data_IF_943644338148
#
_entry.id   IF_943644338148
#
_cell.length_a   1.000
_cell.length_b   1.000
_cell.length_c   1.000
_cell.angle_alpha   90.00
_cell.angle_beta   90.00
_cell.angle_gamma   90.00
#
_symmetry.space_group_name_H-M   'P 1'
#
loop_
_entity.id
_entity.type
_entity.pdbx_description
1 polymer ?
#
# COMPACT_ATOMS: atom_id res chain seq x y z
N UNK A 1 -1.46 -60.15 -29.30
CA UNK A 1 -2.81 -60.60 -30.51
C UNK A 1 -3.21 -59.34 -31.08
N UNK A 2 -3.04 -59.83 -32.72
CA UNK A 2 -4.09 -58.65 -33.87
C UNK A 2 -3.84 -56.82 -33.66
N UNK A 3 -3.58 -56.21 -34.07
CA UNK A 3 -2.90 -55.95 -35.83
C UNK A 3 -4.34 -55.78 -36.54
N UNK A 4 -4.62 -54.66 -37.09
CA UNK A 4 -5.44 -53.53 -38.24
C UNK A 4 -5.08 -52.46 -38.11
N UNK A 5 -4.14 -51.78 -38.73
CA UNK A 5 -3.80 -51.38 -40.33
C UNK A 5 -4.91 -50.58 -41.21
N UNK A 6 -4.83 -50.02 -41.92
CA UNK A 6 -5.00 -49.50 -43.01
C UNK A 6 -6.49 -48.42 -43.15
N UNK A 7 -6.64 -46.93 -43.63
CA UNK A 7 -5.81 -46.82 -45.20
C UNK A 7 -5.87 -45.94 -45.00
N UNK A 8 -5.58 -44.83 -46.12
CA UNK A 8 -5.10 -43.58 -46.64
C UNK A 8 -5.63 -43.26 -47.68
N UNK A 9 -7.05 -42.30 -47.77
CA UNK A 9 -6.81 -41.68 -49.59
C UNK A 9 -6.48 -40.22 -49.33
N UNK A 10 -5.42 -39.82 -50.21
CA UNK A 10 -5.64 -38.35 -50.88
C UNK A 10 -6.80 -38.08 -51.77
N UNK A 11 -6.74 -36.57 -51.74
CA UNK A 11 -7.17 -36.67 -53.22
C UNK A 11 -6.65 -34.82 -53.47
N UNK A 12 -5.97 -34.63 -54.42
CA UNK A 12 -5.83 -33.11 -54.71
C UNK A 12 -6.87 -32.90 -56.01
N UNK A 13 -6.70 -31.71 -56.03
CA UNK A 13 -6.76 -31.06 -57.59
C UNK A 13 -7.66 -29.78 -57.30
N UNK A 14 -7.45 -28.57 -58.17
CA UNK A 14 -6.55 -27.88 -59.24
C UNK A 14 -6.72 -26.80 -59.38
N UNK A 15 -5.66 -25.63 -59.88
CA UNK A 15 -5.46 -24.40 -60.16
C UNK A 15 -6.64 -24.08 -61.05
N UNK A 16 -7.19 -22.79 -61.25
CA UNK A 16 -7.36 -21.74 -62.25
C UNK A 16 -6.49 -20.36 -62.58
N UNK A 17 -5.81 -20.26 -63.50
CA UNK A 17 -5.89 -18.88 -63.54
C UNK A 17 -6.34 -18.48 -64.60
N UNK A 18 -7.06 -16.80 -64.74
CA UNK A 18 -7.76 -16.22 -65.23
C UNK A 18 -6.55 -15.21 -66.09
N UNK A 19 -5.70 -15.28 -66.81
CA UNK A 19 -5.16 -13.93 -67.33
C UNK A 19 -6.26 -13.41 -68.38
N UNK A 20 -7.03 -12.50 -68.85
CA UNK A 20 -7.41 -11.94 -70.02
C UNK A 20 -6.59 -9.58 -70.02
N UNK A 21 -5.87 -10.04 -71.23
CA UNK A 21 -5.11 -8.93 -71.47
C UNK A 21 -5.70 -7.45 -71.80
N UNK A 22 -5.58 -6.55 -72.04
CA UNK A 22 -5.73 -5.16 -72.77
C UNK A 22 -6.54 -4.91 -73.92
N UNK A 23 -6.90 -3.55 -73.76
CA UNK A 23 -7.57 -2.54 -74.78
C UNK A 23 -7.29 -0.85 -74.09
N UNK A 24 -6.35 -0.64 -74.93
CA UNK A 24 -6.20 1.06 -75.04
C UNK A 24 -6.66 2.22 -75.14
N UNK A 25 -6.40 3.20 -74.83
CA UNK A 25 -6.66 4.70 -75.03
C UNK A 25 -7.70 5.37 -74.82
N UNK A 26 -7.68 6.58 -74.03
CA UNK A 26 -8.10 7.88 -73.93
C UNK A 26 -7.95 8.46 -72.58
N UNK A 27 -7.08 9.83 -73.14
CA UNK A 27 -6.48 10.68 -71.53
C UNK A 27 -7.92 11.07 -71.18
N UNK A 28 -7.80 11.31 -70.24
CA UNK A 28 -8.55 12.72 -69.47
C UNK A 28 -7.20 12.94 -67.99
N UNK A 29 -7.34 14.47 -67.73
CA UNK A 29 -6.68 15.03 -66.39
C UNK A 29 -7.49 15.10 -65.06
N UNK A 30 -7.23 13.69 -64.73
CA UNK A 30 -7.97 13.79 -63.41
C UNK A 30 -6.69 13.29 -62.21
N UNK A 31 -6.83 14.98 -61.52
CA UNK A 31 -6.11 15.23 -59.78
C UNK A 31 -6.14 13.92 -59.03
N UNK A 32 -4.76 13.15 -58.78
CA UNK A 32 -4.82 12.32 -58.02
C UNK A 32 -4.53 12.55 -56.64
N UNK A 33 -6.07 12.44 -55.66
CA UNK A 33 -6.40 12.42 -54.57
C UNK A 33 -5.39 11.98 -53.63
N UNK A 34 -4.37 12.55 -53.22
CA UNK A 34 -3.47 11.97 -52.12
C UNK A 34 -4.68 11.19 -50.77
N UNK A 35 -4.26 9.87 -50.19
CA UNK A 35 -5.12 9.57 -49.37
C UNK A 35 -4.83 10.58 -48.28
N UNK A 36 -6.25 11.09 -47.18
CA UNK A 36 -5.68 12.19 -46.07
C UNK A 36 -4.65 10.89 -45.06
N UNK A 37 -4.15 11.02 -44.19
CA UNK A 37 -3.41 10.52 -42.92
C UNK A 37 -4.89 9.86 -42.49
N UNK A 38 -4.48 8.88 -42.80
CA UNK A 38 -5.59 7.71 -41.44
C UNK A 38 -5.32 7.87 -40.09
N UNK A 39 -6.52 9.08 -39.56
CA UNK A 39 -6.77 8.57 -38.37
C UNK A 39 -6.31 7.26 -37.55
N UNK A 40 -5.00 7.66 -36.95
CA UNK A 40 -4.14 6.23 -36.17
C UNK A 40 -4.95 6.49 -34.86
N UNK A 41 -5.95 4.79 -34.96
CA UNK A 41 -6.90 4.74 -34.11
C UNK A 41 -5.60 4.57 -32.62
N UNK A 42 -5.93 5.52 -31.60
CA UNK A 42 -5.38 5.61 -30.72
C UNK A 42 -5.13 4.12 -30.16
N UNK A 43 -3.57 3.47 -29.86
CA UNK A 43 -3.15 2.87 -29.28
C UNK A 43 -4.07 2.06 -28.17
N UNK A 44 -3.96 1.14 -28.35
CA UNK A 44 -4.90 0.55 -26.90
C UNK A 44 -4.18 0.70 -25.51
N UNK A 45 -4.50 1.02 -24.93
CA UNK A 45 -3.87 1.78 -23.21
C UNK A 45 -3.48 -0.08 -22.75
N UNK A 46 -2.24 0.11 -22.00
CA UNK A 46 -1.65 -1.56 -22.01
C UNK A 46 -2.39 -1.49 -20.62
N UNK A 47 -2.30 -2.86 -19.97
CA UNK A 47 -2.29 -3.84 -19.13
C UNK A 47 -2.20 -3.07 -17.81
N UNK A 48 -2.35 -2.80 -16.68
CA UNK A 48 -2.01 -2.33 -15.00
C UNK A 48 -2.04 -3.95 -14.09
N UNK A 49 -1.07 -4.11 -13.72
CA UNK A 49 -1.06 -5.47 -12.81
C UNK A 49 -0.57 -5.07 -11.47
N UNK A 50 -1.52 -4.99 -10.59
CA UNK A 50 -1.41 -4.99 -9.06
C UNK A 50 -1.19 -5.50 -8.29
N UNK A 51 -0.05 -6.24 -7.10
CA UNK A 51 0.27 -7.16 -6.16
C UNK A 51 0.02 -6.35 -4.91
N UNK A 52 -1.24 -6.85 -4.41
CA UNK A 52 -1.34 -6.71 -3.01
C UNK A 52 -0.40 -7.29 -1.48
N UNK A 53 -0.02 -6.99 -0.63
CA UNK A 53 1.02 -7.72 0.09
C UNK A 53 0.39 -8.77 0.99
N UNK A 54 -0.58 -8.92 1.74
CA UNK A 54 -1.96 -9.49 2.70
C UNK A 54 -2.74 -9.27 2.98
N UNK A 55 -3.55 -9.84 3.89
CA UNK A 55 -4.80 -9.74 4.69
C UNK A 55 -4.56 -9.17 5.85
N UNK A 56 -3.41 -9.43 6.34
CA UNK A 56 -3.31 -9.71 7.91
C UNK A 56 -2.68 -8.16 8.67
N UNK A 57 -1.52 -7.58 8.05
CA UNK A 57 -0.97 -6.77 8.50
C UNK A 57 -1.44 -5.09 8.29
N UNK A 58 -2.56 -5.20 7.37
CA UNK A 58 -3.54 -4.23 7.30
C UNK A 58 -4.67 -4.64 6.79
N UNK A 59 -5.93 -4.18 7.23
CA UNK A 59 -7.57 -4.79 6.36
C UNK A 59 -7.22 -3.76 5.60
N UNK A 60 -6.69 -2.56 5.06
CA UNK A 60 -6.96 -1.51 4.26
C UNK A 60 -6.88 -1.88 2.99
N UNK A 61 -5.63 -3.00 2.70
CA UNK A 61 -4.85 -3.63 1.07
C UNK A 61 -6.74 -4.52 0.59
N UNK A 62 -7.44 -4.86 1.12
CA UNK A 62 -8.77 -5.44 0.45
C UNK A 62 -9.77 -4.37 0.75
N UNK A 63 -9.80 -3.74 1.77
CA UNK A 63 -11.05 -2.96 2.02
C UNK A 63 -10.95 -1.16 1.47
N UNK A 64 -9.87 -0.65 1.27
CA UNK A 64 -9.68 0.47 0.78
C UNK A 64 -8.90 0.72 -0.69
N UNK A 65 -7.38 -0.44 -0.27
CA UNK A 65 -6.54 0.00 -1.42
C UNK A 65 -7.10 -0.57 -2.54
N UNK A 66 -7.23 -1.79 -2.74
CA UNK A 66 -8.01 -2.65 -3.89
C UNK A 66 -9.33 -2.03 -4.11
N UNK A 67 -10.51 -1.12 -3.31
CA UNK A 67 -11.39 -0.42 -3.97
C UNK A 67 -10.99 0.52 -5.13
N UNK A 68 -10.46 1.52 -4.41
CA UNK A 68 -10.16 2.73 -5.06
C UNK A 68 -9.18 2.67 -5.99
N UNK A 69 -8.25 1.81 -6.13
CA UNK A 69 -7.13 1.40 -7.62
C UNK A 69 -8.34 0.70 -8.55
N UNK A 70 -9.33 -0.05 -8.03
CA UNK A 70 -10.22 -0.70 -9.12
C UNK A 70 -11.11 0.38 -9.77
N UNK A 71 -11.69 1.26 -8.74
CA UNK A 71 -12.55 2.62 -9.06
C UNK A 71 -11.98 3.59 -10.31
N UNK A 72 -10.54 3.90 -9.96
CA UNK A 72 -9.40 4.70 -10.84
C UNK A 72 -9.82 3.57 -12.37
N UNK A 73 -8.99 2.65 -12.34
CA UNK A 73 -8.68 1.90 -13.31
C UNK A 73 -10.04 1.83 -14.24
N UNK A 74 -10.91 1.54 -13.75
CA UNK A 74 -12.86 0.95 -14.62
C UNK A 74 -13.01 2.50 -14.60
N UNK A 75 -12.85 3.69 -14.44
CA UNK A 75 -13.13 4.94 -14.44
C UNK A 75 -12.81 5.39 -16.08
N UNK A 76 -11.21 5.27 -16.18
CA UNK A 76 -10.27 5.46 -16.79
C UNK A 76 -10.29 4.50 -18.19
N UNK A 77 -11.13 3.73 -18.05
CA UNK A 77 -11.39 2.51 -18.61
C UNK A 77 -9.69 1.61 -19.76
N UNK A 78 -8.89 1.46 -17.82
CA UNK A 78 -7.82 0.87 -18.67
C UNK A 78 -8.14 -1.22 -17.94
N UNK A 79 -7.51 -1.54 -18.80
CA UNK A 79 -7.57 -2.95 -18.67
C UNK A 79 -6.50 -2.78 -17.00
N UNK A 80 -6.73 -3.88 -15.85
CA UNK A 80 -6.22 -4.03 -14.88
C UNK A 80 -6.14 -5.54 -13.93
N UNK A 81 -5.48 -5.87 -13.72
CA UNK A 81 -5.36 -6.94 -12.71
C UNK A 81 -4.86 -7.13 -11.11
N UNK A 82 -5.61 -7.06 -10.07
CA UNK A 82 -5.65 -6.90 -8.62
C UNK A 82 -5.15 -7.80 -8.09
N UNK A 83 -3.78 -8.31 -8.19
CA UNK A 83 -3.78 -9.66 -6.75
C UNK A 83 -3.64 -9.37 -5.64
N UNK A 84 -3.81 -10.40 -4.40
CA UNK A 84 -2.79 -10.70 -3.26
C UNK A 84 -2.35 -11.89 -3.25
N UNK A 85 -0.78 -11.55 -2.72
CA UNK A 85 0.02 -12.32 -2.09
C UNK A 85 -0.16 -13.15 -0.82
N UNK A 86 -0.85 -12.75 0.19
CA UNK A 86 -1.49 -13.52 0.85
C UNK A 86 0.11 -13.62 1.94
N UNK A 87 1.31 -12.72 1.63
CA UNK A 87 2.18 -13.27 2.44
C UNK A 87 3.19 -13.73 2.35
N UNK A 88 2.75 -14.41 0.89
CA UNK A 88 4.00 -15.40 0.67
C UNK A 88 4.65 -15.04 -0.75
N UNK A 89 6.02 -15.28 -0.14
CA UNK A 89 7.00 -14.30 -1.34
C UNK A 89 7.13 -15.23 -2.69
N UNK A 90 6.69 -16.84 -2.26
CA UNK A 90 6.43 -17.55 -4.02
C UNK A 90 5.43 -17.39 -4.93
N UNK A 91 4.38 -17.01 -4.10
CA UNK A 91 3.23 -16.46 -4.91
C UNK A 91 3.17 -14.96 -5.15
N UNK A 92 4.00 -14.21 -4.61
CA UNK A 92 4.10 -12.83 -5.22
C UNK A 92 4.90 -12.86 -6.38
N UNK A 93 6.17 -14.00 -6.47
CA UNK A 93 6.96 -13.50 -7.27
C UNK A 93 5.82 -14.27 -8.62
N UNK A 94 5.35 -15.36 -8.48
CA UNK A 94 4.19 -15.92 -9.60
C UNK A 94 3.38 -15.21 -10.01
N UNK A 95 2.58 -14.51 -8.95
CA UNK A 95 1.47 -13.43 -9.44
C UNK A 95 2.12 -12.36 -10.56
N UNK A 96 3.29 -11.94 -10.23
CA UNK A 96 4.26 -11.19 -11.20
C UNK A 96 4.28 -11.70 -12.42
N UNK A 97 5.09 -12.78 -12.30
CA UNK A 97 5.48 -13.38 -13.49
C UNK A 97 4.15 -14.10 -14.73
N UNK A 98 2.73 -14.23 -14.17
CA UNK A 98 1.73 -14.22 -14.29
C UNK A 98 1.30 -13.19 -14.97
N UNK A 99 1.29 -11.85 -14.15
CA UNK A 99 0.55 -10.33 -14.90
C UNK A 99 1.19 -10.47 -15.81
N UNK A 100 2.51 -10.28 -15.98
CA UNK A 100 3.26 -9.59 -17.49
C UNK A 100 3.36 -10.62 -18.47
N UNK A 101 3.75 -12.36 -18.17
CA UNK A 101 2.92 -13.27 -19.35
C UNK A 101 1.75 -12.70 -20.01
N UNK A 102 0.71 -12.14 -19.16
CA UNK A 102 -0.53 -12.00 -19.43
C UNK A 102 -0.73 -10.32 -20.26
N UNK A 103 0.67 -10.00 -20.66
CA UNK A 103 0.65 -8.89 -21.49
C UNK A 103 0.54 -7.27 -20.71
N UNK A 104 0.81 -6.98 -19.01
CA UNK A 104 1.11 -6.23 -18.31
C UNK A 104 2.25 -5.54 -18.90
N UNK A 105 1.52 -4.10 -18.90
CA UNK A 105 2.54 -3.14 -19.26
C UNK A 105 3.20 -2.12 -18.21
N UNK A 106 2.60 -2.27 -17.16
CA UNK A 106 2.79 -1.63 -16.08
C UNK A 106 2.19 -2.65 -14.84
N UNK A 107 3.52 -2.55 -13.83
CA UNK A 107 3.44 -3.73 -12.70
C UNK A 107 3.33 -2.91 -11.49
N UNK A 108 2.57 -2.42 -10.60
CA UNK A 108 2.64 -1.50 -9.05
C UNK A 108 2.35 -2.63 -8.46
N UNK A 109 3.40 -2.31 -7.40
CA UNK A 109 3.50 -4.11 -5.87
C UNK A 109 3.49 -3.37 -5.13
N UNK A 110 3.33 -3.32 -3.80
CA UNK A 110 3.64 -3.69 -2.34
C UNK A 110 4.33 -4.53 -1.89
N UNK A 111 5.88 -4.51 -2.18
CA UNK A 111 6.43 -5.51 -1.35
C UNK A 111 6.10 -6.12 -0.11
N UNK A 112 6.34 -7.40 0.08
CA UNK A 112 6.63 -8.16 1.00
C UNK A 112 7.99 -8.01 2.15
N UNK A 113 9.35 -7.52 1.08
CA UNK A 113 10.55 -6.62 1.19
C UNK A 113 11.07 -6.68 0.76
N UNK A 114 12.23 -5.69 0.54
CA UNK A 114 12.91 -5.49 -0.69
C UNK A 114 14.11 -6.09 -1.30
N UNK A 115 14.76 -7.60 -1.67
CA UNK A 115 14.86 -8.57 -1.97
C UNK A 115 13.95 -9.41 -3.24
N UNK A 116 12.76 -9.55 -2.45
CA UNK A 116 11.40 -9.78 -2.83
C UNK A 116 11.04 -9.02 -4.01
N UNK A 117 10.91 -7.69 -4.01
CA UNK A 117 10.48 -7.09 -5.02
C UNK A 117 11.13 -6.42 -5.93
N UNK A 118 13.15 -6.63 -5.22
CA UNK A 118 13.72 -6.32 -6.88
C UNK A 118 13.55 -7.47 -7.28
N UNK A 119 14.11 -8.80 -6.90
CA UNK A 119 13.81 -9.72 -8.29
C UNK A 119 12.86 -9.53 -9.08
N UNK A 120 11.10 -8.67 -8.60
CA UNK A 120 10.22 -8.56 -9.20
C UNK A 120 10.21 -7.51 -10.12
N UNK A 121 11.12 -6.32 -9.75
CA UNK A 121 11.18 -5.34 -10.53
C UNK A 121 12.10 -5.23 -11.67
N UNK A 122 13.00 -5.99 -11.40
CA UNK A 122 13.92 -6.27 -12.48
C UNK A 122 13.85 -7.25 -13.27
N UNK A 123 12.79 -8.08 -13.06
CA UNK A 123 12.03 -8.84 -13.84
C UNK A 123 10.93 -7.90 -15.06
N UNK A 124 10.54 -7.12 -14.55
CA UNK A 124 9.49 -6.59 -15.04
C UNK A 124 10.24 -5.77 -15.80
N UNK A 125 11.37 -5.02 -15.45
CA UNK A 125 12.08 -4.12 -16.32
C UNK A 125 12.75 -4.87 -17.81
N UNK A 126 12.91 -6.00 -17.22
CA UNK A 126 13.93 -6.98 -18.47
C UNK A 126 12.75 -6.86 -19.62
N UNK A 127 11.60 -7.22 -19.20
CA UNK A 127 9.89 -7.07 -20.25
C UNK A 127 10.18 -5.96 -21.12
N UNK A 128 10.33 -4.71 -20.18
CA UNK A 128 9.94 -3.48 -20.81
C UNK A 128 8.24 -3.31 -20.07
N UNK A 129 8.32 -3.80 -19.10
CA UNK A 129 7.22 -3.61 -17.98
C UNK A 129 7.31 -2.11 -17.31
N UNK A 130 7.03 -0.99 -17.24
CA UNK A 130 6.94 -0.32 -16.24
C UNK A 130 6.51 -0.18 -14.77
N UNK A 131 7.45 -0.09 -14.07
CA UNK A 131 6.96 -0.14 -12.65
C UNK A 131 7.21 0.85 -11.17
N UNK A 132 5.82 0.24 -10.62
CA UNK A 132 5.66 1.68 -9.20
C UNK A 132 5.77 0.78 -8.03
N UNK A 133 6.59 1.31 -6.88
CA UNK A 133 6.21 1.00 -5.68
C UNK A 133 5.35 1.84 -5.13
N UNK A 134 4.30 1.42 -4.40
CA UNK A 134 2.91 1.36 -4.01
C UNK A 134 3.24 1.09 -2.54
N UNK A 135 2.85 2.38 -1.90
CA UNK A 135 2.99 1.87 -0.39
C UNK A 135 4.58 2.10 0.14
N UNK A 136 5.26 1.07 -0.56
CA UNK A 136 6.65 0.16 0.21
C UNK A 136 7.69 0.66 -0.84
N UNK A 137 8.70 1.42 -0.46
CA UNK A 137 9.85 1.51 -1.64
C UNK A 137 10.19 0.17 -1.54
N UNK A 138 10.55 -0.12 -3.01
CA UNK A 138 11.48 -1.04 -3.12
C UNK A 138 13.60 -1.01 -2.84
N UNK A 139 13.62 -1.07 -1.16
CA UNK A 139 15.39 -0.77 -1.51
C UNK A 139 16.30 -1.36 -2.46
N UNK A 140 17.05 -0.97 -3.27
CA UNK A 140 17.93 -1.46 -4.92
C UNK A 140 16.86 -2.13 -5.75
N UNK A 141 15.75 -1.57 -5.75
CA UNK A 141 15.21 -2.13 -6.45
C UNK A 141 14.74 -1.42 -8.13
N UNK A 142 14.70 -0.30 -7.98
CA UNK A 142 15.19 0.80 -8.61
C UNK A 142 13.72 1.22 -9.21
N UNK A 143 12.43 0.69 -9.08
CA UNK A 143 11.13 1.12 -9.63
C UNK A 143 11.27 2.57 -10.13
N UNK A 144 10.34 2.53 -11.13
CA UNK A 144 10.54 3.95 -12.03
C UNK A 144 9.72 5.10 -11.20
N UNK A 145 8.68 4.54 -10.68
CA UNK A 145 7.52 5.36 -9.28
C UNK A 145 7.85 5.10 -7.92
N UNK A 146 7.29 5.91 -6.99
CA UNK A 146 7.05 5.52 -5.89
C UNK A 146 6.07 6.24 -5.24
N UNK A 147 5.06 5.43 -4.75
CA UNK A 147 3.71 6.44 -4.00
C UNK A 147 4.27 5.94 -2.82
N UNK A 148 3.67 6.90 -1.91
CA UNK A 148 3.38 6.73 -0.33
C UNK A 148 2.98 7.96 0.19
N UNK A 149 3.04 7.23 1.83
CA UNK A 149 3.08 9.02 2.44
C UNK A 149 4.63 9.13 3.01
N UNK A 150 4.45 10.30 3.68
CA UNK A 150 5.72 10.62 4.47
C UNK A 150 6.00 10.16 5.95
N UNK A 151 6.43 8.64 5.19
CA UNK A 151 6.81 7.80 6.26
C UNK A 151 7.60 8.57 7.66
N UNK A 152 8.50 9.31 7.36
CA UNK A 152 9.32 10.12 8.44
C UNK A 152 8.26 11.10 9.03
N UNK A 153 7.27 11.75 8.28
CA UNK A 153 6.21 12.37 9.27
C UNK A 153 5.23 11.37 9.94
N UNK A 154 4.83 10.30 9.44
CA UNK A 154 4.24 8.97 10.28
C UNK A 154 4.77 8.89 11.86
N UNK A 155 6.12 8.55 11.63
CA UNK A 155 7.08 8.46 13.08
C UNK A 155 6.81 9.48 13.94
N UNK A 156 7.14 10.58 13.62
CA UNK A 156 7.30 12.04 13.70
C UNK A 156 5.73 12.25 14.93
N UNK A 157 4.51 12.44 13.63
CA UNK A 157 3.61 12.28 14.40
C UNK A 157 2.76 11.52 15.74
N UNK A 158 3.24 10.14 15.18
CA UNK A 158 2.98 9.09 16.12
C UNK A 158 4.14 9.24 17.64
N UNK A 159 5.26 9.98 17.95
CA UNK A 159 6.38 10.37 18.91
C UNK A 159 5.50 11.59 19.18
N UNK A 160 4.90 12.57 18.93
CA UNK A 160 4.42 13.83 19.08
C UNK A 160 3.03 13.60 19.87
N UNK A 161 2.24 12.64 19.47
CA UNK A 161 1.12 12.10 19.81
C UNK A 161 1.46 11.16 21.03
N UNK A 162 1.99 10.69 21.45
CA UNK A 162 2.62 10.04 22.94
C UNK A 162 2.89 10.52 23.85
N UNK A 163 3.98 11.71 23.07
CA UNK A 163 4.23 12.21 24.19
C UNK A 163 2.81 13.47 24.61
N UNK A 164 2.12 14.03 23.97
CA UNK A 164 1.05 14.85 24.07
C UNK A 164 0.12 13.95 25.24
N UNK A 165 -0.17 12.52 24.61
CA UNK A 165 -1.20 11.37 25.91
C UNK A 165 -0.17 11.66 26.92
N UNK A 166 1.11 11.25 27.58
CA UNK A 166 1.61 11.39 28.49
C UNK A 166 1.58 12.00 29.53
N UNK A 167 1.78 13.38 28.61
CA UNK A 167 1.66 14.70 29.41
C UNK A 167 0.26 15.24 30.31
N UNK A 168 -0.47 14.92 29.53
CA UNK A 168 -2.42 15.17 29.53
C UNK A 168 -2.51 14.07 30.40
N UNK A 169 -1.69 12.78 30.68
CA UNK A 169 -1.87 12.08 32.04
C UNK A 169 -0.85 12.66 32.99
N UNK A 170 0.05 13.55 32.75
CA UNK A 170 0.72 13.71 34.21
C UNK A 170 1.82 13.24 34.20
N UNK A 171 1.95 11.99 33.63
CA UNK A 171 2.92 10.78 34.04
C UNK A 171 4.88 11.15 34.15
N UNK A 172 4.97 11.30 35.27
CA UNK A 172 6.49 11.28 36.06
C UNK A 172 7.32 10.06 35.38
N UNK A 173 8.54 10.66 34.42
CA UNK A 173 9.32 9.51 34.15
C UNK A 173 8.95 8.19 33.25
N UNK A 174 7.77 8.76 32.43
CA UNK A 174 7.42 7.24 32.18
C UNK A 174 7.85 6.19 31.24
N UNK A 175 8.10 5.36 31.67
CA UNK A 175 8.27 3.76 30.54
C UNK A 175 7.63 3.62 29.58
N UNK A 176 8.51 4.11 28.22
CA UNK A 176 7.65 3.91 27.13
C UNK A 176 8.73 2.43 26.49
N UNK A 177 7.38 1.88 25.82
CA UNK A 177 7.60 0.81 25.19
C UNK A 177 7.50 0.77 23.80
N UNK A 178 8.56 0.02 23.17
CA UNK A 178 8.19 -0.33 21.31
C UNK A 178 7.36 -1.26 20.85
N UNK A 179 6.89 -1.51 20.03
CA UNK A 179 5.82 -2.55 19.12
C UNK A 179 6.35 -1.86 17.86
N UNK A 180 7.63 -2.06 17.02
CA UNK A 180 7.81 -1.80 15.93
C UNK A 180 7.14 -2.17 15.07
N UNK A 181 7.48 -2.18 13.77
CA UNK A 181 6.71 -2.65 12.48
C UNK A 181 7.86 -3.85 12.10
N UNK A 182 7.29 -3.96 10.80
CA UNK A 182 8.43 -5.29 10.35
C UNK A 182 9.89 -4.81 10.13
N UNK A 183 10.78 -5.35 10.40
CA UNK A 183 12.03 -5.28 10.30
C UNK A 183 12.65 -5.10 8.35
N UNK A 184 11.28 -6.03 7.78
CA UNK A 184 11.47 -5.98 6.46
C UNK A 184 11.08 -4.78 5.43
N UNK A 185 10.26 -4.55 5.97
CA UNK A 185 9.68 -2.96 5.49
C UNK A 185 10.44 -1.64 5.85
N UNK A 186 10.88 -0.90 4.80
CA UNK A 186 11.24 0.24 4.93
C UNK A 186 10.52 1.29 5.41
N UNK A 187 9.47 1.01 5.60
CA UNK A 187 8.30 2.20 6.34
C UNK A 187 8.73 1.95 7.85
N UNK A 188 8.78 0.88 8.11
CA UNK A 188 9.02 0.77 9.93
C UNK A 188 10.61 1.33 9.94
N UNK A 189 11.50 1.24 9.74
CA UNK A 189 12.50 2.02 9.64
C UNK A 189 12.46 3.99 9.82
N UNK A 190 11.37 3.96 8.51
CA UNK A 190 11.15 5.67 8.33
C UNK A 190 10.19 5.65 9.93
N UNK A 191 9.10 5.47 10.09
CA UNK A 191 8.52 5.42 11.00
C UNK A 191 9.43 5.28 12.50
N UNK A 192 10.58 4.55 13.00
CA UNK A 192 10.92 4.46 13.85
C UNK A 192 12.38 5.71 13.95
N UNK A 193 12.83 6.14 12.93
CA UNK A 193 13.06 7.44 12.80
C UNK A 193 12.66 8.79 13.06
N UNK A 194 11.31 8.62 12.56
CA UNK A 194 10.44 9.53 13.27
C UNK A 194 9.90 9.66 14.76
N UNK A 195 9.72 8.64 15.40
CA UNK A 195 9.38 8.51 16.50
C UNK A 195 10.51 8.91 17.78
N UNK A 196 12.15 8.05 17.18
CA UNK A 196 13.03 8.37 17.95
C UNK A 196 13.79 9.95 17.77
N UNK A 197 13.27 10.53 16.62
CA UNK A 197 13.88 11.86 16.52
C UNK A 197 12.63 12.34 17.51
N UNK A 198 11.61 12.59 17.96
CA UNK A 198 10.52 13.23 19.27
C UNK A 198 11.59 12.23 20.64
N UNK A 199 11.10 11.20 20.85
CA UNK A 199 11.29 10.32 21.79
C UNK A 199 13.10 10.37 22.32
N UNK A 200 13.84 9.91 21.75
CA UNK A 200 15.27 9.77 21.92
C UNK A 200 15.71 11.75 22.91
N UNK A 201 15.43 12.34 22.29
CA UNK A 201 16.02 13.64 23.06
C UNK A 201 15.69 13.66 24.89
N UNK A 202 13.97 13.08 24.87
CA UNK A 202 13.31 12.95 26.19
C UNK A 202 13.96 11.79 26.86
N UNK A 203 14.23 10.95 26.49
CA UNK A 203 15.35 9.22 27.09
C UNK A 203 16.82 10.20 27.79
N UNK A 204 17.33 10.91 26.62
CA UNK A 204 18.56 11.54 27.17
C UNK A 204 18.55 12.66 28.11
N UNK A 205 17.54 13.42 28.28
CA UNK A 205 17.30 14.10 29.34
C UNK A 205 17.00 13.62 30.67
N UNK A 206 16.52 12.22 30.15
CA UNK A 206 16.03 11.84 32.10
C UNK A 206 14.31 12.02 31.84
N UNK A 207 13.79 12.59 31.20
CA UNK A 207 12.61 13.13 31.38
C UNK A 207 11.48 11.54 31.11
N UNK A 208 11.84 10.94 30.30
CA UNK A 208 10.93 9.64 30.06
C UNK A 208 12.27 8.44 30.28
N UNK A 209 11.97 7.32 30.47
CA UNK A 209 12.72 6.36 30.31
C UNK A 209 12.54 5.23 29.41
N UNK A 210 13.49 4.41 28.64
CA UNK A 210 13.00 3.98 27.33
C UNK A 210 12.57 2.03 27.91
N UNK A 211 11.75 2.07 27.49
CA UNK A 211 11.39 0.32 28.21
C UNK A 211 12.01 -0.62 27.19
N UNK A 212 11.32 -1.88 27.25
CA UNK A 212 11.56 -2.85 26.21
C UNK A 212 11.23 -2.24 24.50
N UNK A 213 12.06 -2.88 23.67
CA UNK A 213 11.90 -2.93 22.10
C UNK A 213 11.75 -3.93 21.53
N UNK A 214 10.32 -4.12 20.83
CA UNK A 214 10.66 -5.49 19.69
C UNK A 214 9.88 -4.94 18.43
N UNK A 215 10.68 -5.98 17.43
CA UNK A 215 10.26 -5.60 15.75
C UNK A 215 9.18 -6.89 15.64
N UNK A 216 7.85 -6.46 15.02
CA UNK A 216 7.44 -7.64 14.90
C UNK A 216 7.23 -7.86 13.47
N UNK A 217 7.92 -9.68 13.52
CA UNK A 217 7.84 -10.16 12.06
C UNK A 217 6.25 -9.86 11.20
N UNK A 218 6.41 -9.56 9.68
CA UNK A 218 5.06 -9.32 8.75
C UNK A 218 3.97 -8.69 9.56
N UNK A 219 4.47 -7.97 10.49
CA UNK A 219 3.50 -7.01 10.69
C UNK A 219 2.18 -7.70 11.96
N UNK A 220 2.74 -9.02 12.58
CA UNK A 220 1.63 -10.21 12.57
C UNK A 220 1.14 -9.76 13.78
N UNK A 221 -0.01 -9.12 14.09
CA UNK A 221 -0.82 -9.11 15.43
C UNK A 221 -0.81 -9.77 16.55
N UNK A 222 -0.99 -11.23 16.02
CA UNK A 222 -0.75 -11.85 17.12
C UNK A 222 0.62 -12.29 18.19
N UNK A 223 1.85 -12.34 17.23
CA UNK A 223 3.02 -12.22 17.52
C UNK A 223 2.93 -11.12 18.50
N UNK A 224 2.41 -9.53 17.78
CA UNK A 224 2.62 -7.95 19.10
C UNK A 224 2.10 -8.61 20.20
N UNK A 225 0.96 -9.59 20.07
CA UNK A 225 0.17 -9.63 21.42
C UNK A 225 0.68 -10.34 22.58
N UNK A 226 1.95 -10.94 21.94
CA UNK A 226 2.90 -12.61 22.83
C UNK A 226 3.68 -11.30 22.94
N UNK A 227 4.76 -10.75 22.18
CA UNK A 227 5.84 -9.56 22.27
C UNK A 227 5.64 -8.76 23.69
N UNK A 228 4.20 -8.34 23.66
CA UNK A 228 3.64 -7.14 24.39
C UNK A 228 3.47 -7.98 25.71
N UNK A 229 3.37 -9.03 25.84
CA UNK A 229 2.58 -9.66 27.05
C UNK A 229 4.13 -9.73 27.85
N UNK A 230 5.13 -10.48 27.26
CA UNK A 230 6.13 -10.71 27.43
C UNK A 230 7.02 -9.56 27.76
N UNK A 231 6.98 -8.03 27.27
CA UNK A 231 7.29 -6.66 27.78
C UNK A 231 6.42 -6.03 29.59
N UNK A 232 5.03 -6.21 28.97
CA UNK A 232 4.95 -6.35 30.27
C UNK A 232 5.09 -7.22 31.76
N UNK A 233 5.30 -8.46 31.02
CA UNK A 233 5.47 -9.31 32.65
C UNK A 233 7.05 -8.66 32.78
N UNK A 234 8.12 -8.53 31.81
CA UNK A 234 9.44 -7.71 32.37
C UNK A 234 9.26 -6.27 32.81
N UNK A 235 8.64 -5.78 32.72
CA UNK A 235 8.20 -4.43 33.29
C UNK A 235 6.56 -3.99 33.02
N UNK A 236 6.34 -4.18 34.83
CA UNK A 236 4.73 -3.91 34.58
C UNK A 236 4.20 -2.38 34.86
N UNK A 237 5.39 -2.20 35.07
CA UNK A 237 5.34 -0.19 35.46
C UNK A 237 5.25 0.36 33.67
N UNK A 238 5.33 0.20 32.60
CA UNK A 238 5.44 0.32 31.65
C UNK A 238 4.06 1.65 31.26
N UNK A 239 4.59 2.72 31.20
CA UNK A 239 3.07 3.79 31.21
C UNK A 239 2.87 4.55 29.57
N UNK A 240 3.49 3.76 28.73
CA UNK A 240 3.33 4.26 27.24
C UNK A 240 3.66 3.43 26.58
N UNK A 241 2.66 3.19 25.22
CA UNK A 241 3.21 2.05 24.25
C UNK A 241 2.94 3.19 23.03
N UNK A 242 4.54 2.82 22.36
CA UNK A 242 4.84 3.67 20.82
C UNK A 242 4.32 1.93 19.81
N UNK A 243 2.99 1.64 19.42
CA UNK A 243 3.19 0.88 18.48
C UNK A 243 3.15 1.45 16.94
N UNK A 244 3.44 0.67 16.50
CA UNK A 244 3.89 1.50 14.50
C UNK A 244 2.60 1.56 14.05
N UNK A 245 1.31 0.44 14.15
CA UNK A 245 0.79 0.76 13.48
C UNK A 245 -0.91 0.37 14.33
N UNK A 246 -2.01 0.69 13.65
CA UNK A 246 -2.92 0.03 15.06
C UNK A 246 -3.72 -1.17 15.03
N UNK A 247 -2.74 -2.36 14.23
CA UNK A 247 -3.23 -3.60 14.72
C UNK A 247 -2.24 -4.23 15.62
N UNK A 248 -0.82 -3.31 16.00
CA UNK A 248 0.20 -3.89 16.71
C UNK A 248 -0.40 -3.28 18.47
N UNK A 249 -1.15 -2.01 17.88
CA UNK A 249 -1.51 -1.16 18.97
C UNK A 249 -2.90 -1.94 19.62
N UNK A 250 -3.59 -2.58 18.74
CA UNK A 250 -4.56 -2.88 19.31
C UNK A 250 -4.73 -4.54 20.24
N UNK A 251 -3.45 -5.14 19.32
CA UNK A 251 -2.64 -6.39 20.18
C UNK A 251 -2.06 -6.16 21.65
N UNK A 252 -1.51 -4.94 21.55
CA UNK A 252 -1.15 -4.14 22.98
C UNK A 252 -2.57 -3.84 24.08
N UNK A 253 -3.62 -3.67 23.20
CA UNK A 253 -4.48 -3.10 24.21
C UNK A 253 -5.30 -4.03 24.72
N UNK A 254 -5.41 -5.13 23.98
CA UNK A 254 -5.94 -6.70 24.06
C UNK A 254 -4.88 -6.55 25.54
N UNK A 255 -4.30 -7.23 25.16
CA UNK A 255 -2.93 -7.24 26.96
C UNK A 255 -3.76 -6.58 27.82
N UNK A 256 -3.46 -4.84 27.59
CA UNK A 256 -3.55 -3.89 28.69
C UNK A 256 -5.07 -4.24 29.15
N UNK A 257 -5.75 -4.71 28.72
CA UNK A 257 -7.44 -4.90 28.93
C UNK A 257 -7.72 -6.22 29.76
N UNK A 258 -6.56 -7.57 29.77
CA UNK A 258 -6.40 -8.42 30.43
C UNK A 258 -6.06 -8.00 32.34
N UNK A 259 -4.85 -6.97 32.34
CA UNK A 259 -4.60 -6.73 33.13
C UNK A 259 -5.19 -5.06 33.96
N UNK A 260 -6.09 -4.30 33.49
CA UNK A 260 -7.10 -3.27 34.09
C UNK A 260 -5.92 -2.02 33.97
N UNK A 261 -5.20 -2.07 32.83
CA UNK A 261 -4.28 -1.02 32.54
C UNK A 261 -5.09 0.27 31.11
N UNK A 262 -5.90 -0.72 30.51
CA UNK A 262 -6.38 -0.15 29.09
C UNK A 262 -7.01 1.20 29.56
N UNK A 263 -7.01 2.40 29.12
CA UNK A 263 -6.93 3.84 29.64
C UNK A 263 -6.32 4.32 30.24
N UNK A 264 -5.50 3.92 30.90
CA UNK A 264 -4.38 4.49 31.86
C UNK A 264 -3.15 4.34 31.17
N UNK A 265 -2.51 3.34 30.08
CA UNK A 265 -1.31 3.35 29.39
C UNK A 265 -1.38 3.57 28.01
N UNK A 266 -1.38 5.02 27.25
CA UNK A 266 -1.56 5.66 26.22
C UNK A 266 -0.89 4.97 25.29
N UNK A 267 -1.39 4.07 24.35
CA UNK A 267 -0.93 3.48 23.32
C UNK A 267 -1.20 4.33 21.96
N UNK A 268 -0.30 4.04 21.00
CA UNK A 268 -0.23 4.87 19.47
C UNK A 268 -0.75 3.88 18.22
N UNK A 269 -1.07 4.28 17.37
CA UNK A 269 -1.50 3.43 15.69
C UNK A 269 -1.19 4.45 14.97
N UNK A 270 -1.52 4.09 13.81
CA UNK A 270 -1.24 4.13 12.01
C UNK A 270 -2.34 3.73 11.78
N UNK A 271 -3.29 3.76 10.80
CA UNK A 271 -3.98 3.74 9.78
C UNK A 271 -4.97 4.31 9.85
N UNK A 272 -5.57 4.63 10.98
CA UNK A 272 -7.10 5.16 11.07
C UNK A 272 -8.43 3.19 11.14
N UNK A 273 -7.64 2.61 11.46
CA UNK A 273 -8.64 1.06 11.24
C UNK A 273 -9.82 1.64 12.35
N UNK A 274 -10.75 0.92 11.34
CA UNK A 274 -12.35 1.14 12.53
C UNK A 274 -11.74 0.51 13.78
N UNK A 275 -11.46 -0.73 14.40
CA UNK A 275 -10.93 -0.71 15.35
C UNK A 275 -9.69 0.12 16.34
N UNK A 276 -9.18 0.84 15.66
CA UNK A 276 -8.06 2.06 16.24
C UNK A 276 -8.95 2.96 16.43
N UNK A 277 -9.94 3.54 15.92
CA UNK A 277 -10.78 4.58 15.86
C UNK A 277 -11.52 4.13 16.86
N UNK A 278 -12.24 3.20 16.95
CA UNK A 278 -12.86 2.53 17.95
C UNK A 278 -12.20 2.49 19.79
N UNK A 279 -10.98 2.24 19.61
CA UNK A 279 -10.09 1.91 20.65
C UNK A 279 -9.70 3.72 21.07
N UNK A 280 -10.22 4.08 20.57
CA UNK A 280 -9.85 6.08 20.50
C UNK A 280 -11.61 6.72 20.89
N UNK A 281 -12.06 6.05 20.65
CA UNK A 281 -13.52 6.58 21.45
C UNK A 281 -13.96 6.28 22.33
N UNK A 282 -12.84 4.45 23.23
CA UNK A 282 -13.48 4.43 23.99
C UNK A 282 -12.54 5.01 25.24
N UNK A 283 -11.37 5.53 24.20
CA UNK A 283 -10.22 5.89 25.28
C UNK A 283 -8.78 5.09 25.96
N UNK A 284 -9.32 3.77 25.10
CA UNK A 284 -8.18 2.74 25.23
C UNK A 284 -7.07 3.39 23.75
N UNK A 285 -7.20 3.40 23.42
CA UNK A 285 -5.70 4.42 22.62
C UNK A 285 -5.63 5.77 22.29
N UNK A 286 -4.66 5.99 22.40
CA UNK A 286 -4.44 8.13 22.28
C UNK A 286 -4.41 8.32 21.10
N UNK A 287 -4.25 7.59 20.50
CA UNK A 287 -4.32 8.41 18.29
C UNK A 287 -3.84 7.39 17.99
N UNK A 288 -4.07 7.68 16.56
CA UNK A 288 -3.56 6.98 15.51
C UNK A 288 -3.04 8.17 14.14
N UNK A 289 -2.26 7.62 13.75
CA UNK A 289 -2.11 8.60 12.17
C UNK A 289 -2.62 8.32 11.11
N UNK A 290 -3.17 8.92 10.47
CA UNK A 290 -4.67 8.92 9.45
C UNK A 290 -3.64 8.90 8.37
N UNK A 291 -3.64 7.94 7.07
CA UNK A 291 -3.01 8.10 6.02
C UNK A 291 -4.48 8.37 5.17
N UNK A 292 -4.67 8.39 4.17
CA UNK A 292 -6.08 9.38 3.40
C UNK A 292 -5.91 8.25 1.97
N UNK A 293 -5.99 7.09 2.58
CA UNK A 293 -5.69 6.10 1.58
C UNK A 293 -6.02 6.53 -0.39
N UNK A 294 -7.60 7.06 -0.17
CA UNK A 294 -8.12 7.16 -1.64
C UNK A 294 -7.13 7.83 -2.22
N UNK A 295 -6.70 9.19 -1.29
CA UNK A 295 -5.45 9.89 -2.34
C UNK A 295 -4.20 9.20 -2.39
N UNK A 296 -3.83 7.93 -1.92
CA UNK A 296 -2.64 7.13 -2.72
C UNK A 296 -2.82 6.78 -3.59
N UNK A 297 -3.97 5.72 -3.85
CA UNK A 297 -4.48 4.73 -4.62
C UNK A 297 -5.05 6.09 -5.97
N UNK A 298 -5.61 7.25 -5.94
CA UNK A 298 -5.83 7.90 -7.23
C UNK A 298 -4.65 8.22 -7.70
N UNK A 299 -3.60 8.95 -6.30
CA UNK A 299 -2.09 9.43 -7.11
C UNK A 299 -1.10 8.12 -8.00
N UNK A 300 -1.08 6.96 -7.05
CA UNK A 300 -0.56 5.80 -8.35
C UNK A 300 -1.11 5.36 -9.15
N UNK A 301 -2.86 4.96 -9.17
CA UNK A 301 -3.49 5.30 -10.51
C UNK A 301 -3.23 6.16 -11.44
N UNK A 302 -3.15 7.16 -11.31
CA UNK A 302 -2.82 8.45 -12.34
C UNK A 302 -1.58 8.28 -13.06
N UNK A 303 -0.37 8.13 -12.15
CA UNK A 303 0.90 7.58 -13.10
C UNK A 303 0.52 6.49 -13.97
N UNK A 304 0.02 5.05 -12.97
CA UNK A 304 0.19 3.62 -14.20
C UNK A 304 -0.75 3.82 -14.81
N UNK A 305 -1.97 4.72 -15.15
CA UNK A 305 -2.64 5.14 -15.94
C UNK A 305 -1.93 5.97 -17.54
N UNK A 306 -1.08 6.62 -16.93
CA UNK A 306 -0.15 7.90 -17.91
C UNK A 306 0.88 6.99 -17.90
N UNK A 307 1.27 5.86 -17.79
CA UNK A 307 1.97 4.99 -18.10
C UNK A 307 2.01 3.99 -19.50
N UNK A 308 0.63 3.24 -19.01
CA UNK A 308 -0.07 2.47 -20.00
C UNK A 308 -0.52 3.24 -20.88
N UNK A 309 -0.67 4.37 -20.83
CA UNK A 309 -1.06 5.05 -22.46
C UNK A 309 0.52 5.68 -22.87
N UNK A 310 1.62 4.75 -22.29
CA UNK A 310 2.82 5.23 -22.74
C UNK A 310 3.38 7.02 -22.51
N UNK A 311 2.80 7.31 -21.31
CA UNK A 311 2.77 8.68 -21.12
C UNK A 311 4.27 8.53 -20.12
N UNK A 312 4.83 9.54 -20.00
CA UNK A 312 6.12 10.08 -18.75
C UNK A 312 5.27 10.65 -17.84
N UNK A 313 4.32 10.83 -17.05
CA UNK A 313 4.02 11.58 -16.18
C UNK A 313 5.04 11.96 -14.80
N UNK A 314 4.48 12.56 -14.65
CA UNK A 314 5.51 13.94 -13.64
C UNK A 314 5.62 13.28 -12.31
N UNK A 315 6.45 13.07 -11.49
CA UNK A 315 6.06 12.98 -10.56
C UNK A 315 6.42 14.47 -9.12
N UNK A 316 5.91 14.26 -8.21
CA UNK A 316 6.07 16.03 -7.34
C UNK A 316 7.12 16.08 -6.46
N UNK A 317 8.24 14.84 -6.25
CA UNK A 317 9.65 14.95 -6.02
C UNK A 317 10.34 13.76 -6.09
N UNK A 318 11.22 13.59 -5.20
CA UNK A 318 12.18 12.10 -4.99
C UNK A 318 12.14 11.67 -3.76
N UNK A 319 12.83 10.33 -3.37
CA UNK A 319 12.86 9.93 -2.35
C UNK A 319 14.20 9.22 -2.68
N UNK A 320 15.58 9.43 -1.90
CA UNK A 320 16.31 8.77 -2.02
C UNK A 320 16.64 7.02 -1.44
N UNK A 321 16.69 6.21 -2.31
CA UNK A 321 16.83 4.72 -1.81
C UNK A 321 18.06 4.84 -1.68
N UNK A 322 17.99 4.23 0.09
CA UNK A 322 19.55 4.49 0.51
C UNK A 322 20.29 3.01 0.91
N UNK A 323 19.82 1.96 -0.20
CA UNK A 323 20.62 0.80 -0.74
C UNK A 323 21.63 1.32 -1.88
N UNK A 324 20.79 1.49 -3.55
CA UNK A 324 21.49 1.92 -4.20
C UNK A 324 22.08 2.87 -4.32
N UNK A 325 21.91 4.29 -3.50
CA UNK A 325 21.79 5.74 -3.56
C UNK A 325 20.99 6.78 -4.58
N UNK A 326 20.37 6.21 -5.55
CA UNK A 326 19.71 6.20 -5.78
C UNK A 326 18.20 7.44 -5.91
N UNK A 327 18.10 8.32 -6.73
CA UNK A 327 17.29 8.97 -6.69
C UNK A 327 15.66 8.48 -7.00
N UNK A 328 14.71 8.33 -6.49
CA UNK A 328 13.36 7.57 -7.09
C UNK A 328 12.06 8.89 -7.23
N UNK A 329 11.86 8.69 -8.52
CA UNK A 329 10.52 9.47 -8.50
C UNK A 329 9.52 9.12 -7.35
N UNK A 330 9.24 10.21 -6.73
CA UNK A 330 7.83 9.90 -6.10
C UNK A 330 6.88 10.94 -5.82
N UNK A 331 5.91 10.36 -5.49
CA UNK A 331 4.39 11.41 -4.72
C UNK A 331 4.01 10.86 -3.63
N UNK A 332 5.07 11.89 -2.29
CA UNK A 332 4.60 11.84 -1.11
C UNK A 332 3.02 12.68 -0.67
N UNK A 333 2.18 11.79 0.47
CA UNK A 333 1.20 12.63 0.63
C UNK A 333 1.93 12.47 2.11
N UNK A 334 0.62 13.67 2.66
CA UNK A 334 1.18 14.11 4.30
C UNK A 334 0.17 13.57 5.17
N UNK A 335 -0.09 12.70 6.00
CA UNK A 335 0.14 11.81 7.40
C UNK A 335 -1.00 13.52 7.94
N UNK A 336 -1.80 12.86 8.55
CA UNK A 336 -2.68 13.48 9.55
C UNK A 336 -2.85 12.67 11.29
N UNK A 337 -2.41 13.60 12.44
CA UNK A 337 -2.83 12.55 13.29
C UNK A 337 -4.28 13.05 13.83
N UNK A 338 -5.20 11.60 14.38
CA UNK A 338 -6.35 11.38 14.66
C UNK A 338 -6.34 11.24 16.29
N UNK A 339 -6.76 12.51 16.77
CA UNK A 339 -7.12 11.97 18.22
C UNK A 339 -8.74 12.23 18.36
N UNK A 340 -9.04 11.99 19.91
CA UNK A 340 -10.65 11.52 19.99
C UNK A 340 -11.69 12.67 18.81
N UNK A 341 -11.14 14.05 19.46
CA UNK A 341 -11.54 15.24 18.69
C UNK A 341 -12.23 15.33 16.93
N UNK A 342 -10.94 14.11 16.33
CA UNK A 342 -10.84 14.76 14.90
C UNK A 342 -11.04 12.90 14.50
N UNK A 343 -11.42 12.39 14.87
CA UNK A 343 -12.09 10.86 14.60
C UNK A 343 -13.41 11.48 13.51
N UNK A 344 -13.85 12.39 13.97
CA UNK A 344 -14.84 12.12 12.79
C UNK A 344 -14.47 13.01 11.53
N UNK A 345 -13.62 13.81 11.28
CA UNK A 345 -12.49 14.22 10.04
C UNK A 345 -12.16 12.68 9.31
N UNK A 346 -12.46 11.71 10.06
CA UNK A 346 -11.64 10.21 8.94
C UNK A 346 -13.09 10.03 8.54
N UNK A 347 -14.16 10.04 8.80
CA UNK A 347 -15.59 9.68 8.55
C UNK A 347 -16.18 10.52 7.86
N UNK A 348 -15.88 11.64 7.93
CA UNK A 348 -16.19 12.99 6.59
C UNK A 348 -15.51 13.02 5.92
N UNK A 349 -14.23 12.36 5.91
CA UNK A 349 -13.23 12.08 4.26
C UNK A 349 -13.65 10.60 3.93
N UNK A 350 -14.71 9.76 4.17
CA UNK A 350 -15.47 8.71 3.81
C UNK A 350 -14.58 7.45 3.95
N UNK A 351 -13.33 7.32 4.73
CA UNK A 351 -12.72 6.26 4.55
C UNK A 351 -13.03 5.23 5.91
N UNK A 352 -13.92 6.16 6.81
CA UNK A 352 -14.48 4.95 7.70
C UNK A 352 -16.04 5.51 7.54
N UNK A 353 -17.29 4.80 7.64
CA UNK A 353 -18.53 4.60 7.61
C UNK A 353 -18.82 5.01 8.83
N UNK A 354 -20.23 5.91 9.15
CA UNK A 354 -20.63 5.88 10.76
C UNK A 354 -21.06 4.42 11.17
N UNK A 355 -22.03 4.03 10.24
CA UNK A 355 -22.78 2.23 10.44
C UNK A 355 -21.42 1.36 10.63
N UNK A 356 -19.97 1.32 10.51
CA UNK A 356 -19.37 0.44 10.85
C UNK A 356 -18.87 1.02 11.73
N UNK A 357 -18.17 2.26 12.10
CA UNK A 357 -17.72 3.08 13.49
C UNK A 357 -18.53 2.80 14.54
N UNK A 358 -19.36 3.29 14.67
CA UNK A 358 -20.57 3.63 15.45
C UNK A 358 -21.32 2.86 15.91
N UNK A 359 -20.70 1.55 15.97
CA UNK A 359 -21.80 0.00 16.10
C UNK A 359 -22.15 -0.47 17.74
N UNK A 360 -22.88 -0.35 18.40
CA UNK A 360 -23.32 -0.59 19.62
C UNK A 360 -23.02 -0.38 20.58
N UNK A 361 -21.98 -0.22 21.85
CA UNK A 361 -21.74 0.64 22.64
C UNK A 361 -20.82 2.04 22.23
N UNK A 362 -20.56 2.31 21.15
CA UNK A 362 -19.66 3.23 20.55
C UNK A 362 -20.69 4.09 19.94
N UNK A 363 -22.03 4.08 19.41
CA UNK A 363 -22.96 5.16 19.12
C UNK A 363 -23.12 6.17 20.49
N UNK A 364 -23.09 5.77 21.53
CA UNK A 364 -23.10 7.08 22.31
C UNK A 364 -21.28 8.00 22.05
N UNK A 365 -20.77 6.97 22.17
CA UNK A 365 -19.70 7.89 21.99
C UNK A 365 -18.72 8.81 20.66
N UNK A 366 -19.52 7.96 19.32
CA UNK A 366 -19.34 8.75 18.17
C UNK A 366 -20.40 10.01 18.48
N UNK A 367 -22.02 10.15 18.63
CA UNK A 367 -22.33 11.56 19.44
C UNK A 367 -21.30 12.24 20.03
N UNK A 368 -20.63 11.47 21.13
CA UNK A 368 -19.57 12.89 22.16
C UNK A 368 -18.74 13.13 21.07
N UNK A 369 -17.99 12.52 20.57
CA UNK A 369 -17.47 12.93 19.29
C UNK A 369 -17.55 13.84 18.17
N UNK A 370 -18.77 13.97 17.70
CA UNK A 370 -19.73 14.45 16.82
C UNK A 370 -19.49 14.05 15.72
N UNK A 371 -19.65 12.84 15.63
CA UNK A 371 -20.21 12.27 14.46
C UNK A 371 -21.68 12.24 14.12
N UNK A 372 -22.08 13.40 13.02
CA UNK A 372 -23.43 13.23 12.71
C UNK A 372 -23.79 11.81 11.97
#
# INVERSE_FOLDING_TARGET
MRKGILSLTAAAAAMTLGLTACGSEGGDTGAQASPAPGESKPAAAGKIGVILPDSKSSARWETADRKYLEEAFKAAGVAYDIQNAQGDKTQFQTIADQMITNGATVLMIVNLDSGTGKAVLEKAKSQGVATIDYDRLTLGGGAAYYVSFDNTKVGTLQGEGLVKCLTDKKAEKPIVAYLNGSPTDNNATLFKNGYDGVLKPKFDAGEYVKGPEQSVENWDNTKAGTLFEQMLTEKPDIAGVLAANDGLGNAAITVLKKNKLNGKVPVTGQDATVQGLQNILAGDQCMTVYKAIKKEAEAASALAIGLAKGEKPAATGTVKDTESGADVPAVLLDPQPIFFESVKDVVADGFVTKEELCTGDFAAKCTEAGIQ
#
